data_IF_428518785524
#
_entry.id   IF_428518785524
#
_cell.length_a   1.000
_cell.length_b   1.000
_cell.length_c   1.000
_cell.angle_alpha   90.00
_cell.angle_beta   90.00
_cell.angle_gamma   90.00
#
_symmetry.space_group_name_H-M   'P 1'
#
loop_
_entity.id
_entity.type
_entity.pdbx_description
1 polymer ?
#
# COMPACT_ATOMS: atom_id res chain seq x y z
N UNK A 1 3.82 13.98 15.54
CA UNK A 1 2.85 13.19 14.43
C UNK A 1 3.23 11.34 15.22
N UNK A 2 1.81 10.38 15.42
CA UNK A 2 2.19 9.08 15.98
C UNK A 2 2.36 8.37 14.60
N UNK A 3 3.54 7.42 14.62
CA UNK A 3 3.80 6.23 13.82
C UNK A 3 2.69 5.12 14.18
N UNK A 4 2.35 4.51 13.07
CA UNK A 4 1.42 2.85 13.44
C UNK A 4 2.14 1.93 12.20
N UNK A 5 2.68 0.98 12.70
CA UNK A 5 2.33 -0.49 12.07
C UNK A 5 1.58 -1.22 12.07
N UNK A 6 1.20 -1.74 10.67
CA UNK A 6 0.06 -2.21 10.49
C UNK A 6 0.42 -3.90 9.72
N UNK A 7 -0.27 -4.57 10.04
CA UNK A 7 0.13 -6.12 9.71
C UNK A 7 -1.00 -6.37 8.22
N UNK A 8 -0.14 -6.95 6.94
CA UNK A 8 -0.77 -6.95 6.12
C UNK A 8 -1.97 -8.20 6.07
N UNK A 9 -2.83 -8.39 5.71
CA UNK A 9 -3.36 -9.76 5.61
C UNK A 9 -3.28 -10.28 4.71
N UNK A 10 -2.92 -9.66 3.62
CA UNK A 10 -2.49 -10.74 2.49
C UNK A 10 -1.04 -11.18 2.31
N UNK A 11 -0.12 -10.43 3.42
CA UNK A 11 1.36 -10.96 3.80
C UNK A 11 1.09 -12.06 4.47
N UNK A 12 0.33 -12.16 5.38
CA UNK A 12 0.35 -13.21 6.94
C UNK A 12 -1.08 -13.98 6.31
N UNK A 13 -1.32 -14.17 5.57
CA UNK A 13 -2.46 -15.30 5.08
C UNK A 13 -3.73 -15.04 5.69
N UNK A 14 -4.18 -13.97 6.17
CA UNK A 14 -5.50 -13.58 6.41
C UNK A 14 -5.71 -13.09 7.77
N UNK A 15 -7.01 -12.33 7.73
CA UNK A 15 -6.92 -11.34 9.38
C UNK A 15 -7.03 -12.15 10.57
N UNK A 16 -7.04 -13.43 10.59
CA UNK A 16 -6.53 -14.31 12.07
C UNK A 16 -5.23 -14.40 12.36
N UNK A 17 -4.68 -14.10 11.53
CA UNK A 17 -3.19 -14.41 11.43
C UNK A 17 -2.17 -13.17 11.73
N UNK A 18 -3.27 -11.84 11.27
CA UNK A 18 -2.68 -10.59 11.75
C UNK A 18 -3.00 -10.46 12.93
N UNK A 19 -4.34 -11.03 13.56
CA UNK A 19 -4.21 -11.07 14.92
C UNK A 19 -3.50 -11.57 16.01
N UNK A 20 -2.99 -12.59 15.45
CA UNK A 20 -1.79 -13.12 16.37
C UNK A 20 -0.36 -12.06 16.10
N UNK A 21 -0.40 -11.28 15.50
CA UNK A 21 1.24 -10.48 15.29
C UNK A 21 0.06 -9.28 15.78
N UNK A 22 -0.71 -8.65 16.19
CA UNK A 22 -1.20 -8.15 16.87
C UNK A 22 -0.66 -8.30 18.40
N UNK A 23 -1.33 -9.56 18.57
CA UNK A 23 -1.29 -10.16 20.40
C UNK A 23 0.14 -10.05 20.71
N UNK A 24 1.42 -10.29 19.54
CA UNK A 24 2.70 -10.08 20.02
C UNK A 24 3.44 -9.16 19.99
N UNK A 25 2.57 -7.90 19.90
CA UNK A 25 2.84 -6.52 20.15
C UNK A 25 3.45 -6.48 18.84
N UNK A 26 4.16 -7.02 17.82
CA UNK A 26 4.34 -6.68 16.74
C UNK A 26 4.22 -5.13 15.41
N UNK A 27 2.80 -5.05 15.63
CA UNK A 27 2.40 -4.34 14.75
C UNK A 27 1.12 -3.67 15.79
N UNK A 28 0.52 -2.52 15.57
CA UNK A 28 -0.42 -1.47 16.09
C UNK A 28 -1.95 -1.53 15.46
N UNK A 29 -1.86 -1.73 14.15
CA UNK A 29 -3.12 -2.29 13.53
C UNK A 29 -3.38 -3.45 12.33
N UNK A 30 -4.01 -3.23 11.54
CA UNK A 30 -4.00 -4.27 10.20
C UNK A 30 -4.74 -3.65 8.93
N UNK A 31 -3.46 -4.24 8.10
CA UNK A 31 -4.77 -3.83 6.59
C UNK A 31 -4.90 -4.85 5.61
N UNK A 32 -6.22 -4.55 5.03
CA UNK A 32 -6.66 -6.04 4.39
C UNK A 32 -7.96 -5.65 3.83
N UNK A 33 -8.36 -6.61 2.96
CA UNK A 33 -9.80 -6.56 2.76
C UNK A 33 -11.16 -6.38 3.37
N UNK A 34 -11.80 -5.59 3.55
CA UNK A 34 -12.84 -5.23 4.15
C UNK A 34 -13.83 -7.23 4.36
N UNK A 35 -13.94 -7.50 5.29
CA UNK A 35 -14.85 -8.71 5.31
C UNK A 35 -16.29 -8.46 4.62
N UNK A 36 -17.13 -9.78 4.56
CA UNK A 36 -17.93 -9.91 3.28
C UNK A 36 -19.21 -9.86 4.76
N UNK A 37 -18.73 -9.58 5.77
CA UNK A 37 -20.29 -9.08 6.84
C UNK A 37 -19.30 -8.66 8.20
N UNK A 38 -20.04 -7.40 8.44
CA UNK A 38 -19.36 -6.41 9.58
C UNK A 38 -19.30 -7.45 10.77
N UNK A 39 -20.02 -8.28 10.95
CA UNK A 39 -20.16 -9.20 11.93
C UNK A 39 -18.77 -9.69 12.35
N UNK A 40 -18.13 -10.19 11.33
CA UNK A 40 -16.51 -11.24 11.29
C UNK A 40 -15.67 -10.15 12.01
N UNK A 41 -16.03 -8.79 11.36
CA UNK A 41 -14.33 -8.04 11.56
C UNK A 41 -14.99 -7.78 13.40
N UNK A 42 -16.45 -7.39 13.80
CA UNK A 42 -16.01 -7.31 15.06
C UNK A 42 -15.76 -8.61 15.89
N UNK A 43 -15.87 -9.83 15.41
CA UNK A 43 -15.67 -11.20 16.14
C UNK A 43 -14.06 -11.62 16.37
N UNK A 44 -13.41 -10.70 15.02
CA UNK A 44 -11.83 -10.60 15.46
C UNK A 44 -11.29 -9.98 15.84
N UNK A 45 -11.83 -8.65 16.06
CA UNK A 45 -11.36 -7.34 16.50
C UNK A 45 -12.17 -6.71 17.62
N UNK A 46 -11.62 -6.53 18.47
CA UNK A 46 -11.69 -5.30 19.85
C UNK A 46 -11.77 -4.39 18.37
N UNK A 47 -12.93 -2.82 18.46
CA UNK A 47 -13.61 -2.06 18.25
C UNK A 47 -12.27 -0.71 17.89
N UNK A 48 -11.07 -0.82 19.05
CA UNK A 48 -10.18 -0.29 19.44
C UNK A 48 -8.78 -0.84 18.57
N UNK A 49 -8.56 -1.75 17.82
CA UNK A 49 -7.79 -2.43 16.89
C UNK A 49 -7.81 -1.18 15.52
N UNK A 50 -6.73 -0.51 15.22
CA UNK A 50 -6.90 0.54 14.34
C UNK A 50 -6.77 -0.25 12.93
N UNK A 51 -7.85 -0.21 11.89
CA UNK A 51 -8.20 -0.73 10.85
C UNK A 51 -7.90 0.20 9.48
N UNK A 52 -6.69 -0.41 8.66
CA UNK A 52 -6.85 -0.15 6.86
C UNK A 52 -7.33 -0.98 6.38
N UNK A 53 -8.77 -0.19 5.50
CA UNK A 53 -9.11 -1.19 3.82
C UNK A 53 -8.24 -1.26 2.85
N UNK A 54 -8.05 -2.49 2.65
CA UNK A 54 -7.83 -2.47 1.21
C UNK A 54 -8.44 -2.54 0.16
N UNK A 55 -8.93 -1.77 -0.59
CA UNK A 55 -9.79 -2.20 -1.71
C UNK A 55 -8.96 -2.44 -3.44
N UNK A 56 -9.89 -3.60 -3.42
CA UNK A 56 -9.06 -4.15 -4.79
C UNK A 56 -10.16 -4.09 -6.01
N UNK A 57 -10.22 -3.11 -7.14
CA UNK A 57 -11.15 -3.21 -7.66
C UNK A 57 -11.26 -3.91 -9.28
N UNK A 58 -11.70 -4.63 -9.91
CA UNK A 58 -12.00 -5.49 -11.25
C UNK A 58 -11.51 -6.86 -10.80
N UNK A 59 -11.84 -7.04 -9.94
CA UNK A 59 -11.78 -8.90 -9.15
C UNK A 59 -9.99 -9.58 -9.26
N UNK A 60 -9.36 -8.81 -9.25
CA UNK A 60 -7.96 -9.15 -9.40
C UNK A 60 -7.20 -8.01 -8.52
N UNK A 61 -5.71 -8.18 -8.39
CA UNK A 61 -4.66 -6.93 -8.11
C UNK A 61 -4.01 -6.81 -9.48
N UNK A 62 -4.54 -7.41 -10.40
CA UNK A 62 -3.77 -7.76 -11.77
C UNK A 62 -4.93 -7.91 -12.77
N UNK A 63 -6.25 -7.27 -12.90
CA UNK A 63 -7.09 -7.11 -13.84
C UNK A 63 -6.92 -7.36 -14.79
N UNK A 64 -8.10 -8.16 -15.97
CA UNK A 64 -7.46 -8.26 -17.28
C UNK A 64 -8.14 -7.00 -17.51
N UNK A 65 -7.63 -6.67 -18.80
CA UNK A 65 -7.72 -4.94 -19.74
C UNK A 65 -8.99 -4.92 -20.03
N UNK A 66 -9.34 -5.81 -20.31
CA UNK A 66 -11.02 -6.05 -20.84
C UNK A 66 -11.98 -5.47 -19.80
N UNK A 67 -11.39 -5.68 -18.32
CA UNK A 67 -12.48 -5.10 -17.24
C UNK A 67 -12.81 -3.52 -17.37
N UNK A 68 -14.22 -3.66 -17.36
CA UNK A 68 -14.66 -2.26 -18.03
C UNK A 68 -14.65 -1.11 -17.02
N UNK A 69 -14.54 0.02 -17.01
CA UNK A 69 -14.72 1.27 -16.00
C UNK A 69 -15.68 1.03 -14.97
N UNK A 70 -16.69 0.58 -15.79
CA UNK A 70 -18.44 0.89 -14.88
C UNK A 70 -17.78 -0.69 -13.60
N UNK A 71 -17.36 -1.80 -14.40
CA UNK A 71 -17.01 -2.41 -12.88
C UNK A 71 -16.04 -2.49 -12.13
N UNK A 72 -15.13 -1.48 -12.59
CA UNK A 72 -14.40 -0.84 -11.26
C UNK A 72 -14.67 0.11 -10.48
N UNK A 73 -15.65 0.68 -10.74
CA UNK A 73 -16.03 1.74 -10.31
C UNK A 73 -17.00 1.01 -9.27
N UNK A 74 -18.31 -0.06 -9.68
CA UNK A 74 -19.03 -0.61 -8.74
C UNK A 74 -18.41 -1.41 -7.82
N UNK A 75 -17.05 -1.56 -8.07
CA UNK A 75 -16.30 -2.48 -7.05
C UNK A 75 -15.60 -1.62 -6.13
N UNK A 76 -15.38 -0.57 -6.46
CA UNK A 76 -15.00 0.35 -5.60
C UNK A 76 -16.25 0.83 -4.39
N UNK A 77 -17.02 1.63 -4.74
CA UNK A 77 -17.99 1.73 -4.20
C UNK A 77 -18.27 1.14 -3.20
N UNK A 78 -19.11 -0.18 -3.87
CA UNK A 78 -19.23 -1.05 -2.79
C UNK A 78 -18.54 -1.50 -1.48
N UNK A 79 -17.22 -1.10 -2.07
CA UNK A 79 -16.09 -1.95 -0.74
C UNK A 79 -15.93 -0.62 -0.01
N UNK A 80 -15.58 0.54 -0.52
CA UNK A 80 -15.56 2.00 0.96
C UNK A 80 -17.13 1.66 1.33
N UNK A 81 -17.76 1.15 0.90
CA UNK A 81 -19.31 1.16 1.69
C UNK A 81 -19.05 0.59 2.63
N UNK A 82 -18.59 -0.85 2.35
CA UNK A 82 -18.31 -2.13 3.86
C UNK A 82 -17.10 -1.41 4.41
N UNK A 83 -15.87 -0.73 3.92
CA UNK A 83 -14.77 -0.20 4.74
C UNK A 83 -15.08 0.51 5.95
N UNK A 84 -16.13 1.29 5.63
CA UNK A 84 -16.69 2.42 6.39
C UNK A 84 -17.71 1.96 7.83
N UNK A 85 -18.32 0.65 7.11
CA UNK A 85 -19.12 -0.05 8.17
C UNK A 85 -18.32 -0.98 8.89
N UNK A 86 -17.35 -1.06 8.69
CA UNK A 86 -16.02 -2.12 9.32
C UNK A 86 -15.25 -1.19 9.92
N UNK A 87 -15.60 0.41 10.04
CA UNK A 87 -14.98 1.34 10.80
C UNK A 87 -13.55 1.75 10.53
N UNK A 88 -12.89 1.61 8.94
CA UNK A 88 -11.86 1.95 8.95
C UNK A 88 -11.34 3.25 8.46
N UNK A 89 -10.20 3.29 9.18
CA UNK A 89 -9.37 5.03 9.18
C UNK A 89 -9.17 5.15 7.96
N UNK A 90 -9.23 4.82 7.02
CA UNK A 90 -9.11 5.13 5.88
C UNK A 90 -9.07 4.20 4.67
N UNK A 91 -9.18 3.85 3.33
CA UNK A 91 -9.07 3.10 2.29
C UNK A 91 -7.75 2.77 1.29
N UNK A 92 -6.65 2.33 1.26
CA UNK A 92 -5.98 2.02 0.12
C UNK A 92 -7.00 1.65 -0.96
N UNK A 93 -6.37 1.90 -2.00
CA UNK A 93 -7.50 1.39 -3.10
C UNK A 93 -6.42 1.15 -4.19
N UNK A 94 -6.67 -0.22 -4.92
CA UNK A 94 -5.92 -0.90 -6.31
C UNK A 94 -7.07 -0.59 -6.83
N UNK A 95 -7.01 0.18 -8.11
CA UNK A 95 -7.73 0.58 -8.79
C UNK A 95 -7.88 1.16 -10.07
N UNK A 96 -8.88 0.55 -11.29
CA UNK A 96 -9.00 0.98 -12.53
C UNK A 96 -7.56 -0.16 -13.01
N UNK A 97 -7.49 0.23 -14.63
CA UNK A 97 -6.04 -0.45 -15.25
C UNK A 97 -4.98 0.27 -16.04
N UNK A 98 -3.71 -0.08 -15.44
CA UNK A 98 -2.82 0.87 -16.73
C UNK A 98 -3.33 0.83 -18.21
N UNK A 99 -3.92 0.08 -18.70
CA UNK A 99 -3.85 0.34 -19.82
C UNK A 99 -4.85 1.44 -20.33
N UNK A 100 -5.62 2.13 -19.69
CA UNK A 100 -6.55 3.15 -19.77
C UNK A 100 -5.62 4.54 -19.86
N UNK A 101 -6.26 5.19 -21.37
CA UNK A 101 -6.00 6.24 -21.55
C UNK A 101 -6.15 7.17 -20.50
N UNK A 102 -5.11 8.05 -20.10
CA UNK A 102 -4.90 9.33 -19.14
C UNK A 102 -6.53 10.05 -18.66
N UNK A 103 -7.16 10.31 -19.95
CA UNK A 103 -8.28 11.09 -19.15
C UNK A 103 -9.37 10.38 -18.76
N UNK A 104 -9.64 8.84 -19.10
CA UNK A 104 -10.00 7.92 -18.46
C UNK A 104 -9.64 7.71 -17.00
N UNK A 105 -8.18 7.13 -16.75
CA UNK A 105 -8.03 7.61 -15.56
C UNK A 105 -8.30 8.86 -14.36
N UNK A 106 -8.36 9.85 -15.40
CA UNK A 106 -8.50 11.67 -14.27
C UNK A 106 -10.11 11.66 -14.13
N UNK A 107 -10.93 10.94 -15.47
CA UNK A 107 -12.41 11.18 -14.78
C UNK A 107 -12.24 9.95 -13.47
N UNK A 108 -12.23 9.04 -13.82
CA UNK A 108 -12.60 7.79 -12.52
C UNK A 108 -11.70 8.20 -11.09
N UNK A 109 -10.89 8.65 -11.20
CA UNK A 109 -10.06 9.19 -9.75
C UNK A 109 -10.50 10.39 -9.35
N UNK A 110 -11.03 11.38 -10.09
CA UNK A 110 -12.02 12.35 -9.87
C UNK A 110 -13.06 12.06 -9.18
N UNK A 111 -14.23 11.10 -9.91
CA UNK A 111 -15.30 10.46 -9.18
C UNK A 111 -15.02 9.74 -8.19
N UNK A 112 -13.92 9.43 -7.54
CA UNK A 112 -13.61 8.48 -6.42
C UNK A 112 -13.07 9.44 -5.34
N UNK A 113 -12.94 10.57 -5.86
CA UNK A 113 -12.60 11.54 -5.28
C UNK A 113 -13.91 12.27 -4.32
N UNK A 114 -14.48 12.60 -5.16
CA UNK A 114 -15.90 12.56 -5.11
C UNK A 114 -16.93 11.89 -3.69
N UNK A 115 -16.83 10.71 -4.55
CA UNK A 115 -17.22 9.65 -3.92
C UNK A 115 -16.58 9.49 -2.13
N UNK A 116 -15.38 9.69 -2.03
CA UNK A 116 -14.93 9.76 -0.54
C UNK A 116 -15.20 11.55 0.09
N UNK A 117 -15.60 12.14 -0.43
CA UNK A 117 -15.89 13.64 -0.20
C UNK A 117 -17.62 13.09 0.82
N UNK A 118 -18.55 13.12 -0.80
CA UNK A 118 -19.75 12.28 -0.34
C UNK A 118 -19.99 11.31 0.92
N UNK A 119 -19.07 10.42 1.48
CA UNK A 119 -19.37 9.55 2.12
C UNK A 119 -18.45 9.68 3.24
N UNK A 120 -17.65 10.59 3.75
CA UNK A 120 -16.62 10.94 4.81
C UNK A 120 -15.72 10.22 4.73
N UNK A 121 -15.29 9.70 3.78
CA UNK A 121 -13.94 8.35 3.41
C UNK A 121 -13.03 9.11 2.92
N UNK A 122 -11.95 8.82 3.41
CA UNK A 122 -10.13 9.29 3.01
C UNK A 122 -10.38 7.69 1.96
N UNK A 123 -9.62 8.36 0.71
CA UNK A 123 -9.33 7.23 -0.33
C UNK A 123 -7.60 7.83 -0.76
N UNK A 124 -6.74 6.27 -0.81
CA UNK A 124 -5.39 6.51 -0.76
C UNK A 124 -5.29 5.71 -1.85
N UNK A 125 -4.45 6.13 -3.47
CA UNK A 125 -4.23 5.15 -4.38
C UNK A 125 -3.07 4.62 -4.31
N UNK A 126 -2.86 3.29 -4.55
CA UNK A 126 -1.59 2.86 -4.62
C UNK A 126 -0.95 2.63 -6.03
N UNK A 127 0.33 2.89 -5.53
CA UNK A 127 1.66 2.89 -6.55
C UNK A 127 1.70 1.59 -7.18
N UNK A 128 0.66 1.11 -7.97
CA UNK A 128 0.83 -0.43 -8.02
C UNK A 128 1.33 -0.61 -9.65
N UNK A 129 1.73 -1.61 -10.02
CA UNK A 129 1.69 -2.15 -11.43
C UNK A 129 0.37 -2.87 -11.79
N UNK A 130 -0.45 -2.76 -12.94
CA UNK A 130 -1.62 -3.13 -13.71
C UNK A 130 -2.51 -1.92 -13.01
N UNK A 131 -2.20 -1.19 -12.76
CA UNK A 131 -3.05 -0.15 -12.31
C UNK A 131 -2.70 1.47 -12.82
N UNK A 132 -3.76 2.28 -13.23
CA UNK A 132 -3.06 4.02 -13.80
C UNK A 132 -2.09 4.73 -13.07
N UNK A 133 -1.45 4.10 -11.86
CA UNK A 133 -0.52 4.70 -10.93
C UNK A 133 0.97 3.79 -11.16
N UNK A 134 0.78 3.14 -12.40
CA UNK A 134 2.40 1.93 -12.16
C UNK A 134 3.22 2.30 -12.75
N UNK A 135 3.91 3.47 -12.98
CA UNK A 135 5.04 4.34 -13.01
C UNK A 135 5.23 5.52 -12.75
N UNK A 136 5.92 6.38 -12.39
CA UNK A 136 6.01 7.34 -11.63
C UNK A 136 5.55 8.89 -12.61
N UNK A 137 6.15 8.37 -13.68
CA UNK A 137 5.54 9.66 -15.05
C UNK A 137 4.09 9.82 -14.86
N UNK A 138 3.29 8.76 -15.20
CA UNK A 138 1.98 8.44 -15.88
C UNK A 138 1.18 8.78 -14.09
N UNK A 139 1.83 8.61 -13.10
CA UNK A 139 1.13 8.65 -12.16
C UNK A 139 1.70 10.36 -11.61
N UNK A 140 2.47 11.45 -11.66
CA UNK A 140 2.98 12.78 -11.80
C UNK A 140 2.06 12.92 -13.21
N UNK A 141 1.28 12.64 -13.90
CA UNK A 141 -0.06 13.29 -14.72
C UNK A 141 -0.97 13.32 -13.90
N UNK A 142 -1.29 12.19 -12.96
CA UNK A 142 -2.19 11.92 -12.52
C UNK A 142 -2.43 13.27 -11.41
N UNK A 143 -1.41 13.33 -10.37
CA UNK A 143 -1.45 14.59 -9.44
C UNK A 143 -1.33 15.43 -9.79
N UNK A 144 -1.16 15.91 -11.20
CA UNK A 144 -1.17 17.66 -11.67
C UNK A 144 -2.22 17.82 -11.90
N UNK A 145 -3.32 16.48 -12.40
CA UNK A 145 -4.79 16.93 -13.05
C UNK A 145 -5.48 17.18 -11.93
N UNK A 146 -5.48 16.25 -10.73
CA UNK A 146 -6.05 16.01 -9.82
C UNK A 146 -5.10 16.06 -8.14
N UNK A 147 -4.63 17.78 -7.63
CA UNK A 147 -4.34 17.83 -6.76
C UNK A 147 -4.33 17.13 -5.57
N UNK A 148 -5.75 16.79 -5.46
CA UNK A 148 -6.48 16.30 -4.53
C UNK A 148 -6.26 14.76 -3.62
N UNK A 149 -5.49 14.32 -5.04
CA UNK A 149 -5.12 13.13 -4.87
C UNK A 149 -4.07 12.62 -3.96
N UNK A 150 -4.38 11.50 -3.11
CA UNK A 150 -3.37 11.04 -2.37
C UNK A 150 -2.95 9.13 -2.55
N UNK A 151 -1.52 9.35 -1.79
CA UNK A 151 -1.01 8.09 -2.76
C UNK A 151 -0.71 6.99 -1.35
N UNK A 152 -0.71 5.74 -1.16
CA UNK A 152 -0.14 4.57 -0.88
C UNK A 152 1.12 4.06 -1.70
N UNK A 153 1.94 4.80 -0.88
CA UNK A 153 3.02 4.62 -1.83
C UNK A 153 4.13 3.53 -1.91
N UNK A 154 3.91 2.62 -2.86
CA UNK A 154 4.74 1.05 -2.84
C UNK A 154 5.23 1.60 -4.05
N UNK A 155 6.65 2.20 -4.14
CA UNK A 155 7.74 2.53 -4.69
C UNK A 155 8.43 1.34 -5.37
N UNK A 156 8.53 -0.08 -4.86
CA UNK A 156 8.77 -1.59 -5.28
C UNK A 156 8.49 -1.44 -7.13
N UNK A 157 7.00 -1.54 -7.35
CA UNK A 157 6.48 -1.41 -8.70
C UNK A 157 7.25 -0.58 -9.23
N UNK A 158 7.31 0.17 -8.74
CA UNK A 158 8.07 1.36 -9.86
C UNK A 158 9.56 1.01 -10.39
N UNK A 159 10.06 0.33 -9.15
CA UNK A 159 11.50 -0.34 -9.72
C UNK A 159 11.50 -1.05 -10.53
N UNK A 160 10.93 -2.08 -10.37
CA UNK A 160 10.57 -3.05 -11.74
C UNK A 160 10.12 -2.33 -12.94
N UNK A 161 9.31 -1.78 -12.80
CA UNK A 161 8.78 -0.90 -13.98
C UNK A 161 9.53 -0.29 -14.45
N UNK A 162 10.00 0.68 -14.41
CA UNK A 162 11.42 1.55 -14.51
C UNK A 162 12.66 0.81 -14.65
N UNK A 163 12.50 -0.33 -14.53
CA UNK A 163 13.98 -0.93 -14.66
C UNK A 163 15.10 -0.41 -13.72
N UNK A 164 15.06 0.75 -12.76
CA UNK A 164 15.71 1.11 -11.51
C UNK A 164 15.01 1.48 -10.68
N UNK A 165 15.99 2.13 -9.76
CA UNK A 165 15.56 2.95 -8.30
C UNK A 165 15.04 4.56 -8.96
N UNK A 166 13.84 4.52 -9.09
CA UNK A 166 13.52 6.64 -9.15
C UNK A 166 13.98 7.00 -8.37
N UNK A 167 14.50 8.90 -9.22
CA UNK A 167 15.34 9.64 -8.55
C UNK A 167 14.98 11.07 -8.57
N UNK A 168 13.43 10.87 -9.49
CA UNK A 168 13.55 11.91 -10.43
C UNK A 168 12.33 12.76 -9.57
N UNK A 169 11.98 14.35 -10.74
CA UNK A 169 10.79 15.34 -10.02
C UNK A 169 10.03 14.28 -9.72
N UNK A 170 9.06 13.45 -10.57
CA UNK A 170 7.84 12.23 -10.47
C UNK A 170 7.94 11.56 -8.72
N UNK A 171 9.22 11.32 -8.80
CA UNK A 171 8.87 10.34 -7.32
C UNK A 171 8.79 11.44 -6.23
N UNK A 172 9.22 12.87 -6.22
CA UNK A 172 9.22 13.87 -5.53
C UNK A 172 7.96 14.24 -5.47
N UNK A 173 7.11 14.42 -6.31
CA UNK A 173 5.61 14.84 -6.28
C UNK A 173 4.68 13.35 -5.62
N UNK A 174 5.55 12.45 -5.91
CA UNK A 174 4.51 11.29 -5.20
C UNK A 174 4.78 11.52 -3.88
N UNK A 175 5.90 11.75 -3.15
CA UNK A 175 6.47 11.61 -1.96
C UNK A 175 5.79 13.25 -0.80
N UNK A 176 5.07 13.97 -1.84
CA UNK A 176 4.40 14.89 -1.42
C UNK A 176 2.88 14.84 -1.22
N UNK A 177 2.60 13.90 -2.25
CA UNK A 177 1.05 13.58 -1.92
C UNK A 177 0.91 11.78 -1.04
N UNK A 178 1.60 11.51 -0.80
CA UNK A 178 1.98 10.60 0.28
C UNK A 178 0.66 10.51 1.39
N UNK A 179 0.21 9.20 1.36
CA UNK A 179 -0.98 9.38 2.64
C UNK A 179 -0.54 7.84 3.54
N UNK A 180 -0.02 7.09 2.99
CA UNK A 180 0.86 6.11 3.19
C UNK A 180 1.93 5.10 2.61
N UNK A 181 2.24 3.94 3.54
CA UNK A 181 3.73 3.51 3.03
C UNK A 181 3.31 2.21 2.81
N UNK A 182 3.47 0.91 1.89
CA UNK A 182 3.34 -0.24 1.83
C UNK A 182 5.06 -0.64 1.68
N UNK A 183 5.53 -0.81 2.82
CA UNK A 183 6.96 -1.10 2.89
C UNK A 183 7.38 -2.38 2.41
N UNK A 184 7.59 -2.10 0.81
CA UNK A 184 8.34 -3.53 0.39
C UNK A 184 9.59 -2.69 -0.04
N UNK A 185 10.41 -3.53 0.13
CA UNK A 185 11.74 -3.51 -0.90
C UNK A 185 11.89 -4.10 -2.58
N UNK A 186 11.87 -3.03 -3.46
CA UNK A 186 11.94 -3.39 -4.86
C UNK A 186 13.29 -3.30 -5.60
N UNK A 187 13.68 -4.32 -6.53
CA UNK A 187 14.86 -3.95 -7.37
C UNK A 187 14.28 -3.69 -8.66
N UNK A 188 15.35 -3.41 -9.63
CA UNK A 188 15.11 -3.57 -11.02
C UNK A 188 14.77 -4.81 -12.11
N UNK A 189 14.82 -5.91 -11.03
CA UNK A 189 14.52 -7.08 -12.07
C UNK A 189 13.43 -7.24 -11.11
N UNK A 190 12.35 -6.68 -10.06
CA UNK A 190 11.49 -7.22 -9.20
C UNK A 190 10.94 -6.45 -8.33
N UNK A 191 9.51 -6.92 -8.30
CA UNK A 191 8.87 -5.40 -6.93
C UNK A 191 9.25 -5.89 -5.81
N UNK A 192 10.33 -7.45 -5.45
CA UNK A 192 10.11 -7.98 -4.22
C UNK A 192 11.66 -8.38 -4.27
N UNK A 193 12.51 -7.70 -3.46
CA UNK A 193 13.88 -8.61 -3.00
C UNK A 193 13.25 -9.79 -2.07
N UNK A 194 14.12 -11.17 -2.66
CA UNK A 194 14.37 -11.93 -1.50
C UNK A 194 14.10 -12.07 0.07
N UNK A 195 15.11 -11.24 0.22
CA UNK A 195 15.33 -11.15 1.82
C UNK A 195 15.98 -9.56 1.69
N UNK A 196 15.32 -8.49 2.11
CA UNK A 196 15.94 -7.43 2.36
C UNK A 196 16.77 -6.95 3.28
N UNK A 197 17.42 -8.19 4.26
CA UNK A 197 18.97 -8.33 5.53
C UNK A 197 19.87 -8.87 4.27
N UNK A 198 19.70 -9.19 3.64
CA UNK A 198 20.72 -10.02 2.76
C UNK A 198 22.02 -8.64 2.09
N UNK A 199 22.99 -8.84 1.97
CA UNK A 199 23.96 -7.72 1.85
C UNK A 199 23.95 -7.15 0.03
N UNK A 200 23.38 -8.22 -0.44
CA UNK A 200 23.07 -7.58 -1.85
C UNK A 200 22.27 -6.70 -2.26
N UNK A 201 21.40 -6.46 -1.23
CA UNK A 201 20.19 -6.08 -1.65
C UNK A 201 20.03 -4.36 -0.59
N UNK A 202 21.24 -4.22 0.10
CA UNK A 202 20.96 -2.89 0.60
C UNK A 202 21.26 -1.98 0.22
N UNK A 203 21.80 -1.66 -1.25
CA UNK A 203 21.38 -0.69 -2.09
C UNK A 203 19.73 -0.28 -1.83
N UNK A 204 19.22 -0.98 -2.28
CA UNK A 204 18.08 -0.63 -2.52
C UNK A 204 16.95 -0.71 -1.63
N UNK A 205 17.32 -1.54 0.04
CA UNK A 205 16.65 -1.28 1.40
C UNK A 205 17.20 0.36 1.46
N UNK A 206 18.22 0.79 1.61
CA UNK A 206 19.07 2.19 1.77
C UNK A 206 17.88 2.82 0.90
N UNK A 207 17.75 2.99 -0.16
CA UNK A 207 16.82 3.87 -1.34
C UNK A 207 15.28 3.76 -0.46
N UNK A 208 14.68 2.84 -0.63
CA UNK A 208 13.40 2.70 0.31
C UNK A 208 12.79 3.47 1.25
N UNK A 209 13.88 3.35 2.22
CA UNK A 209 14.21 3.98 3.90
C UNK A 209 14.02 5.64 3.60
N UNK A 210 15.28 6.13 2.76
CA UNK A 210 15.63 7.51 2.59
C UNK A 210 14.04 8.03 1.61
N UNK A 211 13.24 6.76 0.76
CA UNK A 211 11.71 7.52 0.31
C UNK A 211 10.79 7.62 1.73
N UNK A 212 10.91 6.51 2.38
CA UNK A 212 9.63 6.70 3.49
C UNK A 212 10.13 7.56 4.86
N UNK A 213 11.72 8.44 4.65
CA UNK A 213 11.68 8.82 5.81
C UNK A 213 11.12 10.35 4.44
N UNK A 214 11.51 10.57 4.08
CA UNK A 214 10.91 11.72 2.92
C UNK A 214 9.43 11.93 2.81
N UNK A 215 8.85 10.86 3.19
CA UNK A 215 7.17 10.83 3.18
C UNK A 215 6.81 11.48 4.62
N UNK A 216 7.68 10.70 5.73
CA UNK A 216 7.53 10.83 6.89
C UNK A 216 7.61 12.78 7.47
N UNK A 217 8.67 13.27 6.56
CA UNK A 217 9.18 14.82 6.81
C UNK A 217 7.84 15.31 5.85
N UNK A 218 6.90 14.92 4.76
CA UNK A 218 6.48 15.32 4.33
C UNK A 218 4.96 15.88 4.89
N UNK A 219 4.60 13.98 5.64
CA UNK A 219 3.44 14.37 6.65
C UNK A 219 3.39 15.21 7.49
N UNK A 220 4.92 15.32 8.09
CA UNK A 220 4.90 16.33 9.82
C UNK A 220 4.28 17.98 9.08
N UNK A 221 5.32 17.95 7.43
CA UNK A 221 4.99 19.35 6.86
C UNK A 221 3.45 19.57 6.98
N UNK A 222 2.72 18.53 6.70
CA UNK A 222 1.63 18.56 6.34
C UNK A 222 0.26 18.70 8.07
N UNK A 223 0.62 18.70 8.75
CA UNK A 223 0.06 18.38 10.23
C UNK A 223 -0.78 17.20 10.53
N UNK A 224 0.04 16.11 9.47
CA UNK A 224 -0.94 14.70 9.74
C UNK A 224 -0.36 14.40 11.33
N UNK A 225 -1.84 13.88 11.71
CA UNK A 225 -1.62 12.93 13.54
C UNK A 225 -0.98 11.82 12.89
N UNK A 226 -1.34 11.08 12.37
CA UNK A 226 -0.41 9.50 11.75
C UNK A 226 0.36 9.00 10.17
N UNK A 227 1.70 8.83 11.16
CA UNK A 227 2.14 8.03 9.44
C UNK A 227 1.62 6.54 9.43
N UNK A 228 1.47 6.13 8.70
CA UNK A 228 0.73 4.60 8.42
C UNK A 228 1.97 4.29 7.57
N UNK A 229 2.60 2.39 8.27
CA UNK A 229 3.68 2.12 7.32
C UNK A 229 3.35 0.33 7.22
N UNK A 230 3.12 -0.48 6.32
CA UNK A 230 2.48 -1.77 6.29
C UNK A 230 4.17 -1.98 5.49
N UNK A 231 4.02 -3.47 6.20
CA UNK A 231 5.72 -3.95 5.41
C UNK A 231 4.68 -5.36 4.75
N UNK A 232 5.08 -5.17 3.41
CA UNK A 232 3.96 -6.02 2.70
C UNK A 232 4.86 -6.94 1.64
N UNK A 233 6.00 -7.20 1.94
CA UNK A 233 6.54 -8.82 2.07
C UNK A 233 5.72 -9.88 1.30
N UNK A 234 5.02 -10.20 0.55
CA UNK A 234 3.87 -10.91 0.00
C UNK A 234 4.60 -12.38 -0.85
N UNK A 235 4.02 -13.55 -0.81
CA UNK A 235 3.68 -14.36 -1.02
C UNK A 235 3.63 -14.86 -2.52
N UNK A 236 3.39 -15.74 -3.48
CA UNK A 236 2.06 -15.59 -4.99
C UNK A 236 3.08 -14.66 -6.13
N UNK A 237 4.64 -14.94 -6.17
CA UNK A 237 5.15 -14.62 -6.93
C UNK A 237 5.51 -13.69 -6.78
N UNK A 238 5.58 -13.10 -5.83
CA UNK A 238 6.53 -12.04 -5.20
C UNK A 238 7.67 -12.53 -4.43
N UNK A 239 7.81 -13.48 -3.77
CA UNK A 239 8.57 -14.19 -2.82
C UNK A 239 9.31 -14.98 -3.96
N UNK A 240 10.51 -15.25 -4.13
CA UNK A 240 10.97 -16.21 -4.96
C UNK A 240 11.21 -17.51 -4.39
N UNK A 241 11.05 -18.44 -5.44
CA UNK A 241 11.01 -20.01 -4.79
C UNK A 241 12.26 -20.93 -5.59
N UNK A 242 12.68 -21.89 -5.12
CA UNK A 242 13.42 -22.71 -5.85
C UNK A 242 12.69 -23.50 -6.46
N UNK A 243 13.10 -23.45 -7.79
CA UNK A 243 12.99 -24.67 -9.12
C UNK A 243 12.83 -25.58 -8.97
N UNK A 244 11.58 -26.28 -9.36
CA UNK A 244 10.92 -27.66 -9.16
C UNK A 244 10.23 -27.84 -7.55
N UNK A 245 11.13 -27.46 -6.67
CA UNK A 245 10.44 -27.61 -5.16
C UNK A 245 9.25 -27.11 -4.97
N UNK A 246 9.71 -25.61 -5.63
CA UNK A 246 8.63 -24.31 -5.25
C UNK A 246 8.81 -24.36 -3.52
N UNK A 247 9.88 -24.62 -2.93
CA UNK A 247 10.02 -24.12 -1.59
C UNK A 247 10.25 -22.51 -1.79
N UNK A 248 10.09 -21.79 -0.51
CA UNK A 248 10.20 -20.30 -0.53
C UNK A 248 11.78 -20.05 -0.13
N UNK A 249 12.50 -19.36 -0.87
CA UNK A 249 13.51 -18.85 -0.46
C UNK A 249 13.87 -18.18 1.15
N UNK A 250 12.48 -17.69 1.54
CA UNK A 250 12.88 -17.27 2.51
C UNK A 250 11.46 -17.10 3.85
N UNK A 251 11.27 -16.90 5.00
CA UNK A 251 10.27 -16.48 5.90
C UNK A 251 9.70 -15.28 5.46
N UNK A 252 8.23 -15.29 5.01
CA UNK A 252 7.68 -13.60 5.01
C UNK A 252 7.09 -13.00 6.13
N UNK A 253 6.85 -13.93 6.88
CA UNK A 253 6.63 -13.85 8.54
C UNK A 253 7.43 -13.02 9.19
N UNK A 254 8.51 -13.65 9.42
CA UNK A 254 9.86 -13.09 9.42
C UNK A 254 10.62 -12.12 9.10
N UNK A 255 10.35 -11.74 7.84
CA UNK A 255 10.71 -10.35 7.32
C UNK A 255 9.89 -9.78 7.19
N UNK A 256 8.84 -9.63 7.47
CA UNK A 256 7.61 -8.11 7.57
C UNK A 256 7.72 -7.75 9.00
N UNK A 257 7.96 -9.21 9.99
CA UNK A 257 8.13 -8.53 11.74
C UNK A 257 9.63 -7.68 11.63
N UNK A 258 10.46 -8.07 11.15
CA UNK A 258 12.13 -7.61 10.86
C UNK A 258 11.55 -6.23 10.11
N UNK A 259 10.85 -6.08 9.40
CA UNK A 259 10.71 -4.78 8.46
C UNK A 259 9.37 -3.70 9.26
N UNK A 260 8.53 -4.36 10.11
CA UNK A 260 8.19 -3.63 11.57
C UNK A 260 8.65 -2.99 12.32
N UNK A 261 9.63 -3.71 12.79
CA UNK A 261 10.55 -3.59 13.92
C UNK A 261 11.57 -2.63 13.29
N UNK A 262 12.20 -2.50 12.09
CA UNK A 262 13.17 -1.60 11.36
C UNK A 262 12.68 -0.24 11.23
N UNK A 263 11.44 -0.31 10.45
CA UNK A 263 10.74 0.84 10.75
C UNK A 263 10.60 2.08 11.85
N UNK A 264 10.46 0.81 12.96
CA UNK A 264 9.64 1.77 14.04
C UNK A 264 10.79 2.38 14.75
N UNK A 265 11.92 1.50 14.49
CA UNK A 265 13.33 2.26 14.56
C UNK A 265 13.43 3.28 13.87
N UNK A 266 13.69 3.07 12.47
CA UNK A 266 13.98 4.55 11.94
C UNK A 266 13.30 5.35 11.72
N UNK A 267 11.85 5.28 11.77
CA UNK A 267 10.92 6.46 11.71
C UNK A 267 10.39 7.42 12.74
N UNK A 268 10.69 6.20 14.11
CA UNK A 268 10.27 7.36 15.33
C UNK A 268 11.52 8.30 15.28
N UNK A 269 12.41 8.18 14.99
CA UNK A 269 13.54 9.33 14.84
C UNK A 269 12.99 10.55 14.48
N UNK A 270 12.29 10.73 13.28
CA UNK A 270 11.72 11.46 12.57
C UNK A 270 10.55 12.01 13.17
N UNK A 271 9.29 11.27 13.13
CA UNK A 271 8.09 11.50 13.89
C UNK A 271 7.88 12.18 15.12
N UNK A 272 8.89 11.55 16.02
CA UNK A 272 9.12 11.89 17.57
C UNK A 272 9.74 13.47 18.27
N UNK A 273 10.29 13.96 16.67
CA UNK A 273 10.37 15.49 16.77
C UNK A 273 9.07 16.32 16.29
#
# INVERSE_FOLDING_TARGET
MRLGLFASAWAFGGLDACRRELDSGSFDGIEGPPPSAVAEMRALFDSRVPYIAEICSGGSYAPASSVSVERHWQDLEAQVTRALECGALFCTCLVGSDSWPLAVAVDFFGRALELGKRLAAELSFETHRSRPTFHPWATAELLRALPDLRLTCDFSHWCVVCERLPDDDALSLAIERARHVHARVGYAQGPQVSDPRAPEFEPELLAHEGWWRRIAQSLLARDQDLMSVTPEFGPDGYLQQAPYTREPVADLAEINRWMAARQRGQLAAVVGR
#
